data_IF_084427860745
#
_entry.id   IF_084427860745
#
_cell.length_a   1.000
_cell.length_b   1.000
_cell.length_c   1.000
_cell.angle_alpha   90.00
_cell.angle_beta   90.00
_cell.angle_gamma   90.00
#
_symmetry.space_group_name_H-M   'P 1'
#
loop_
_entity.id
_entity.type
_entity.pdbx_description
1 polymer ?
#
# COMPACT_ATOMS: atom_id res chain seq x y z
N UNK A 1 -7.86 12.78 7.62
CA UNK A 1 -8.23 12.36 7.06
C UNK A 1 -7.68 11.57 6.22
N UNK A 2 -8.87 10.49 5.30
CA UNK A 2 -8.67 9.19 4.84
C UNK A 2 -8.95 8.82 3.54
N UNK A 3 -7.87 8.65 2.45
CA UNK A 3 -8.03 8.75 1.09
C UNK A 3 -7.96 7.38 0.86
N UNK A 4 -8.59 6.55 0.25
CA UNK A 4 -8.68 5.31 -0.50
C UNK A 4 -8.75 5.20 -2.05
N UNK A 5 -8.00 4.71 -2.94
CA UNK A 5 -7.91 4.12 -4.12
C UNK A 5 -8.21 3.11 -4.43
N UNK A 6 -9.40 2.87 -5.61
CA UNK A 6 -9.70 2.20 -5.57
C UNK A 6 -9.89 2.26 -7.16
N UNK A 7 -9.83 0.62 -8.07
CA UNK A 7 -9.75 0.23 -9.28
C UNK A 7 -9.11 -0.79 -9.68
N UNK A 8 -8.90 -1.65 -10.81
CA UNK A 8 -8.62 -2.69 -11.15
C UNK A 8 -6.81 -2.87 -11.09
N UNK A 9 -6.88 -4.04 -11.01
CA UNK A 9 -5.34 -4.21 -11.21
C UNK A 9 -4.37 -3.31 -12.37
N UNK A 10 -2.81 -3.04 -12.13
CA UNK A 10 -2.20 -2.55 -13.51
C UNK A 10 -3.36 -0.64 -13.67
N UNK A 11 -3.87 -0.31 -12.75
CA UNK A 11 -5.01 0.99 -13.25
C UNK A 11 -3.55 2.10 -12.45
N UNK A 12 -2.65 1.88 -11.97
CA UNK A 12 -1.74 2.95 -11.78
C UNK A 12 -2.14 3.59 -10.24
N UNK A 13 -2.68 2.79 -9.55
CA UNK A 13 -3.25 3.21 -8.14
C UNK A 13 -2.09 3.80 -7.12
N UNK A 14 -0.62 2.78 -7.17
CA UNK A 14 0.41 2.72 -6.09
C UNK A 14 1.34 4.29 -6.93
N UNK A 15 1.21 4.63 -8.30
CA UNK A 15 1.82 6.05 -8.32
C UNK A 15 1.11 6.98 -8.56
N UNK A 16 -0.52 6.83 -8.04
CA UNK A 16 -0.91 8.15 -7.92
C UNK A 16 -0.83 7.97 -6.17
N UNK A 17 -0.92 6.90 -5.43
CA UNK A 17 -0.65 7.01 -4.17
C UNK A 17 0.63 7.71 -3.68
N UNK A 18 1.47 7.54 -4.22
CA UNK A 18 2.86 8.14 -3.76
C UNK A 18 2.96 9.60 -4.26
N UNK A 19 2.21 10.33 -5.76
CA UNK A 19 2.03 11.59 -5.67
C UNK A 19 0.94 12.44 -4.37
N UNK A 20 -0.26 11.62 -4.33
CA UNK A 20 -0.61 12.35 -3.39
C UNK A 20 -0.39 12.40 -1.13
N UNK A 21 0.48 11.29 -1.11
CA UNK A 21 0.89 11.38 -0.31
C UNK A 21 1.73 12.17 0.25
N UNK A 22 3.13 12.56 -0.94
CA UNK A 22 3.89 13.61 -1.02
C UNK A 22 2.90 14.66 -0.67
N UNK A 23 2.19 14.78 -1.66
CA UNK A 23 1.73 16.12 -1.68
C UNK A 23 0.36 17.06 -0.50
N UNK A 24 0.08 15.91 -0.03
CA UNK A 24 -0.76 15.78 1.15
C UNK A 24 0.30 15.63 2.29
N UNK A 25 1.26 15.60 2.59
CA UNK A 25 1.96 15.03 3.56
C UNK A 25 1.48 14.00 4.48
N UNK A 26 0.88 12.83 3.71
CA UNK A 26 0.16 11.62 4.14
C UNK A 26 1.09 10.32 4.60
N UNK A 27 0.77 9.59 5.32
CA UNK A 27 1.65 8.17 5.21
C UNK A 27 0.72 6.98 3.98
N UNK A 28 1.56 7.39 2.91
CA UNK A 28 1.21 5.77 2.23
C UNK A 28 1.06 4.46 2.36
N UNK A 29 0.13 3.98 2.98
CA UNK A 29 -0.35 2.32 3.02
C UNK A 29 -0.63 1.92 1.87
N UNK A 30 0.10 0.44 1.41
CA UNK A 30 -0.63 0.04 0.41
C UNK A 30 -0.49 -1.62 0.74
N UNK A 31 -1.53 -2.41 1.06
CA UNK A 31 -1.34 -3.64 0.90
C UNK A 31 -0.31 -4.70 0.38
N UNK A 32 0.00 -4.59 -0.04
CA UNK A 32 0.59 -5.14 -1.10
C UNK A 32 2.30 -5.22 -0.64
N UNK A 33 2.98 -4.29 -0.12
CA UNK A 33 4.00 -3.67 1.19
C UNK A 33 3.83 -4.25 1.87
N UNK A 34 2.72 -3.90 3.03
CA UNK A 34 2.21 -4.81 3.97
C UNK A 34 2.60 -6.05 4.26
N UNK A 35 1.78 -6.79 3.20
CA UNK A 35 2.10 -8.22 3.06
C UNK A 35 3.28 -8.59 2.40
N UNK A 36 3.74 -8.02 1.38
CA UNK A 36 5.43 -8.26 1.40
C UNK A 36 6.56 -8.47 2.57
N UNK A 37 6.38 -7.53 3.20
CA UNK A 37 7.07 -7.29 4.55
C UNK A 37 6.83 -8.54 5.63
N UNK A 38 5.82 -8.73 6.12
CA UNK A 38 5.02 -9.93 7.18
C UNK A 38 5.70 -10.83 6.42
N UNK A 39 5.87 -11.51 4.91
CA UNK A 39 6.05 -12.58 3.91
C UNK A 39 7.82 -13.04 4.18
N UNK A 40 8.33 -11.63 4.24
CA UNK A 40 9.79 -11.45 4.63
C UNK A 40 10.13 -11.69 5.91
N UNK A 41 9.56 -11.10 6.54
CA UNK A 41 9.48 -11.28 8.10
C UNK A 41 9.05 -12.82 9.03
N UNK A 42 8.85 -13.43 8.25
CA UNK A 42 7.93 -14.95 8.49
C UNK A 42 7.00 -14.83 9.57
N UNK A 43 6.74 -14.09 9.78
CA UNK A 43 5.35 -13.82 11.09
C UNK A 43 4.11 -14.73 10.83
N UNK A 44 3.67 -15.13 11.47
CA UNK A 44 2.63 -15.98 11.66
C UNK A 44 1.45 -16.04 10.57
N UNK A 45 0.89 -14.85 10.32
CA UNK A 45 0.52 -14.11 9.39
C UNK A 45 1.13 -14.24 7.79
N UNK A 46 2.64 -13.98 7.70
CA UNK A 46 3.26 -14.55 6.80
C UNK A 46 3.33 -15.59 6.49
N UNK A 47 2.95 -16.72 6.90
CA UNK A 47 3.15 -17.98 6.38
C UNK A 47 1.94 -18.83 5.96
N UNK A 48 0.81 -17.91 6.59
CA UNK A 48 -0.57 -18.42 5.64
C UNK A 48 -1.00 -18.27 4.52
#
# INVERSE_FOLDING_TARGET
MVVVLLGPPGAGKGKKATMLSSALHLPHISTDNLLRKKKKKKTSLGRE
#
